data_IF_436432994176
#
_entry.id   IF_436432994176
#
_cell.length_a   1.000
_cell.length_b   1.000
_cell.length_c   1.000
_cell.angle_alpha   90.00
_cell.angle_beta   90.00
_cell.angle_gamma   90.00
#
_symmetry.space_group_name_H-M   'P 1'
#
loop_
_entity.id
_entity.type
_entity.pdbx_description
1 polymer ?
#
# COMPACT_ATOMS: atom_id res chain seq x y z
N UNK A 1 -7.94 -17.58 33.06
CA UNK A 1 -6.37 -17.06 32.66
C UNK A 1 -6.12 -17.31 31.07
N UNK A 2 -6.57 -18.64 30.93
CA UNK A 2 -6.54 -19.60 29.40
C UNK A 2 -6.53 -19.32 28.26
N UNK A 3 -7.76 -18.50 28.26
CA UNK A 3 -7.85 -18.58 26.80
C UNK A 3 -7.55 -17.07 26.32
N UNK A 4 -7.07 -16.14 26.78
CA UNK A 4 -5.95 -15.07 26.48
C UNK A 4 -5.04 -15.48 25.57
N UNK A 5 -4.34 -16.62 26.07
CA UNK A 5 -2.93 -16.71 26.25
C UNK A 5 -2.66 -17.80 24.38
N UNK A 6 -3.66 -18.57 23.91
CA UNK A 6 -4.23 -18.65 23.14
C UNK A 6 -4.06 -18.02 21.91
N UNK A 7 -5.05 -16.59 22.00
CA UNK A 7 -5.85 -16.11 21.30
C UNK A 7 -3.91 -15.13 20.41
N UNK A 8 -3.42 -14.81 22.14
CA UNK A 8 -1.75 -14.17 21.42
C UNK A 8 -0.98 -14.79 21.01
N UNK A 9 -1.34 -16.58 20.87
CA UNK A 9 -0.02 -17.10 20.46
C UNK A 9 -0.59 -17.58 18.98
N UNK A 10 -2.02 -17.64 18.72
CA UNK A 10 -2.71 -17.40 17.44
C UNK A 10 -1.94 -16.48 16.69
N UNK A 11 -1.92 -15.16 17.08
CA UNK A 11 -1.82 -13.60 16.96
C UNK A 11 -0.33 -13.32 15.93
N UNK A 12 0.77 -14.11 17.40
CA UNK A 12 2.18 -13.94 17.10
C UNK A 12 2.22 -15.00 16.19
N UNK A 13 1.70 -16.10 15.82
CA UNK A 13 1.87 -17.32 14.90
C UNK A 13 1.57 -17.04 12.98
N UNK A 14 0.72 -16.04 13.39
CA UNK A 14 -0.29 -15.02 12.17
C UNK A 14 0.92 -13.89 11.71
N UNK A 15 1.81 -13.48 12.58
CA UNK A 15 2.41 -11.73 12.46
C UNK A 15 3.88 -12.61 12.16
N UNK A 16 4.51 -13.73 12.81
CA UNK A 16 5.01 -14.47 12.11
C UNK A 16 5.66 -14.79 11.14
N UNK A 17 4.31 -15.54 10.25
CA UNK A 17 4.02 -16.41 8.92
C UNK A 17 3.82 -15.34 7.69
N UNK A 18 3.63 -14.02 8.28
CA UNK A 18 3.62 -12.55 7.13
C UNK A 18 5.16 -12.34 7.46
N UNK A 19 5.73 -12.14 8.26
CA UNK A 19 7.03 -11.37 8.40
C UNK A 19 7.88 -12.47 7.55
N UNK A 20 8.39 -13.97 7.85
CA UNK A 20 8.85 -14.52 7.28
C UNK A 20 7.74 -14.51 5.62
N UNK A 21 7.08 -14.59 5.12
CA UNK A 21 6.99 -14.21 3.75
C UNK A 21 7.22 -13.10 3.31
N UNK A 22 7.14 -12.05 4.26
CA UNK A 22 7.95 -10.18 3.87
C UNK A 22 9.33 -10.60 3.19
N UNK A 23 9.94 -11.08 4.74
CA UNK A 23 11.57 -11.40 4.69
C UNK A 23 11.89 -12.46 3.27
N UNK A 24 11.23 -13.63 2.20
CA UNK A 24 11.70 -14.05 1.45
C UNK A 24 11.18 -13.12 0.25
N UNK A 25 9.89 -12.19 0.07
CA UNK A 25 9.89 -11.16 -0.57
C UNK A 25 10.80 -10.58 -1.34
N UNK A 26 11.91 -10.22 0.09
CA UNK A 26 12.66 -8.93 0.08
C UNK A 26 14.00 -9.89 -0.42
N UNK A 27 14.29 -10.67 0.20
CA UNK A 27 15.50 -11.67 -0.73
C UNK A 27 15.35 -12.03 -2.46
N UNK A 28 14.18 -12.53 -2.51
CA UNK A 28 14.10 -12.70 -3.86
C UNK A 28 14.37 -10.95 -4.55
N UNK A 29 14.19 -10.23 -3.95
CA UNK A 29 14.28 -8.80 -4.65
C UNK A 29 15.96 -8.38 -4.65
N UNK A 30 16.15 -8.48 -3.28
CA UNK A 30 17.43 -8.44 -3.48
C UNK A 30 18.37 -9.25 -4.45
N UNK A 31 18.16 -10.56 -4.42
CA UNK A 31 18.83 -11.56 -5.35
C UNK A 31 18.45 -11.30 -7.25
N UNK A 32 17.21 -10.60 -7.14
CA UNK A 32 16.95 -10.28 -8.64
C UNK A 32 17.47 -8.96 -9.16
N UNK A 33 18.05 -7.49 -8.25
CA UNK A 33 18.29 -7.05 -8.01
C UNK A 33 19.83 -6.76 -8.36
N UNK A 34 20.72 -7.84 -7.72
CA UNK A 34 21.91 -8.33 -7.95
C UNK A 34 22.68 -9.15 -9.28
N UNK A 35 21.71 -10.08 -9.91
CA UNK A 35 21.81 -11.22 -11.11
C UNK A 35 20.78 -10.73 -11.79
N UNK A 36 19.92 -9.57 -12.08
CA UNK A 36 18.96 -9.15 -12.96
C UNK A 36 19.12 -7.85 -13.38
N UNK A 37 20.20 -7.29 -14.03
CA UNK A 37 21.23 -5.84 -14.43
C UNK A 37 19.86 -5.13 -15.20
N UNK A 38 18.98 -5.87 -15.71
CA UNK A 38 18.00 -5.75 -17.31
C UNK A 38 16.34 -5.74 -16.77
N UNK A 39 16.03 -5.91 -15.17
CA UNK A 39 15.07 -5.74 -14.76
C UNK A 39 14.03 -4.48 -15.41
N UNK A 40 13.26 -4.21 -15.55
CA UNK A 40 12.49 -2.85 -16.52
C UNK A 40 11.75 -1.77 -15.25
N UNK A 41 12.09 -0.80 -14.84
CA UNK A 41 11.43 -0.48 -13.77
C UNK A 41 9.89 -0.17 -13.69
N UNK A 42 8.92 -0.97 -14.81
CA UNK A 42 7.73 -1.31 -14.30
C UNK A 42 7.78 -2.73 -13.27
N UNK A 43 8.50 -3.58 -13.50
CA UNK A 43 8.54 -4.78 -12.72
C UNK A 43 9.66 -5.02 -11.26
N UNK A 44 10.01 -3.35 -11.52
CA UNK A 44 10.48 -3.56 -10.06
C UNK A 44 9.39 -2.22 -8.92
N UNK A 45 9.06 -1.76 -9.58
CA UNK A 45 7.70 -0.71 -9.10
C UNK A 45 6.49 -1.78 -8.45
N UNK A 46 6.70 -2.42 -9.45
CA UNK A 46 5.17 -3.52 -8.94
C UNK A 46 5.73 -4.52 -7.84
N UNK A 47 7.14 -4.75 -8.31
CA UNK A 47 7.43 -5.69 -6.38
C UNK A 47 7.72 -4.85 -5.21
N UNK A 48 8.12 -3.46 -5.64
CA UNK A 48 7.73 -2.95 -4.17
C UNK A 48 6.59 -2.43 -3.82
N UNK A 49 5.34 -2.18 -4.83
CA UNK A 49 4.62 -2.11 -4.44
C UNK A 49 3.48 -3.49 -3.68
N UNK A 50 4.11 -4.85 -4.22
CA UNK A 50 3.93 -5.98 -2.74
C UNK A 50 4.66 -5.71 -1.57
N UNK A 51 5.78 -5.36 -1.49
CA UNK A 51 6.13 -5.12 -0.12
C UNK A 51 5.59 -4.02 0.31
N UNK A 52 5.32 -2.91 -0.09
CA UNK A 52 4.28 -1.90 0.88
C UNK A 52 3.12 -2.51 1.21
N UNK A 53 2.65 -3.06 0.02
CA UNK A 53 1.48 -4.19 0.82
C UNK A 53 1.32 -5.03 1.38
N UNK A 54 2.56 -6.06 2.11
CA UNK A 54 2.94 -6.83 2.98
C UNK A 54 3.15 -5.96 4.23
N UNK A 55 3.65 -4.98 4.03
CA UNK A 55 4.42 -3.92 5.32
C UNK A 55 2.86 -3.79 6.08
N UNK A 56 2.46 -2.69 4.98
CA UNK A 56 1.11 -2.41 5.16
C UNK A 56 0.23 -3.40 6.27
N UNK A 57 -0.22 -4.52 5.75
CA UNK A 57 -1.18 -5.29 6.53
C UNK A 57 -0.41 -5.66 7.75
N UNK A 58 0.78 -5.91 7.67
CA UNK A 58 1.85 -6.23 9.07
C UNK A 58 1.52 -4.99 10.13
N UNK A 59 1.34 -4.20 9.82
CA UNK A 59 1.25 -3.27 10.58
C UNK A 59 0.02 -2.56 11.00
N UNK A 60 -1.63 -2.87 10.66
CA UNK A 60 -2.90 -3.18 10.86
C UNK A 60 -2.96 -4.42 11.74
N UNK A 61 -2.42 -5.27 11.49
CA UNK A 61 -2.52 -6.70 12.37
C UNK A 61 -2.20 -6.22 14.00
N UNK A 62 -1.14 -5.73 13.97
CA UNK A 62 -0.47 -5.50 15.38
C UNK A 62 -1.73 -5.45 16.24
N UNK A 63 -1.82 -6.42 17.39
CA UNK A 63 -2.57 -5.73 18.33
C UNK A 63 -1.94 -4.75 19.41
N UNK A 64 -2.54 -3.74 20.24
CA UNK A 64 -2.34 -2.93 20.95
C UNK A 64 -1.68 -3.93 22.39
N UNK A 65 -2.85 -4.54 22.49
CA UNK A 65 -2.01 -5.45 23.60
C UNK A 65 -0.86 -5.91 23.60
N UNK A 66 0.38 -6.03 22.69
CA UNK A 66 1.75 -6.56 22.35
C UNK A 66 2.43 -5.11 22.91
N UNK A 67 1.99 -4.62 23.49
CA UNK A 67 2.56 -3.44 24.08
C UNK A 67 3.00 -3.76 25.38
N UNK A 68 1.72 -4.66 26.29
CA UNK A 68 1.99 -5.25 27.29
C UNK A 68 2.72 -6.00 27.70
N UNK A 69 2.86 -6.74 26.45
CA UNK A 69 4.18 -7.99 26.36
C UNK A 69 5.33 -7.92 26.78
N UNK A 70 6.31 -8.28 27.34
CA UNK A 70 7.74 -8.52 27.85
C UNK A 70 8.51 -9.74 27.10
N UNK A 71 9.60 -9.69 26.23
CA UNK A 71 10.02 -10.73 25.34
C UNK A 71 11.42 -10.77 26.48
N UNK A 72 11.54 -12.08 27.44
CA UNK A 72 12.49 -12.56 27.76
C UNK A 72 13.18 -13.89 27.28
N UNK A 73 14.16 -13.74 27.15
CA UNK A 73 15.17 -15.32 26.28
C UNK A 73 14.87 -16.34 27.46
N UNK A 74 14.35 -17.60 26.86
CA UNK A 74 14.22 -18.48 27.85
C UNK A 74 15.15 -19.74 27.77
N UNK A 75 15.66 -19.64 26.82
CA UNK A 75 17.48 -19.91 26.40
C UNK A 75 18.78 -19.77 25.69
N UNK A 76 19.48 -19.88 25.94
CA UNK A 76 20.91 -19.18 25.69
C UNK A 76 21.43 -19.51 23.99
N UNK A 77 21.09 -18.68 23.25
CA UNK A 77 21.32 -18.86 21.78
C UNK A 77 23.44 -19.57 21.73
N UNK A 78 23.34 -20.07 20.63
CA UNK A 78 24.77 -20.96 20.79
C UNK A 78 26.25 -19.73 20.89
N UNK A 79 25.41 -18.70 20.88
CA UNK A 79 26.61 -17.05 21.36
C UNK A 79 25.55 -16.58 21.65
N UNK A 80 25.98 -16.14 23.19
CA UNK A 80 25.25 -15.07 24.43
C UNK A 80 25.10 -13.72 23.67
N UNK A 81 26.56 -13.57 23.10
CA UNK A 81 26.45 -12.05 22.92
C UNK A 81 25.32 -11.78 21.19
N UNK A 82 24.74 -12.57 21.03
CA UNK A 82 23.39 -11.84 20.48
C UNK A 82 22.51 -11.35 20.70
N UNK A 83 22.05 -12.02 21.97
CA UNK A 83 20.74 -11.71 22.23
C UNK A 83 20.64 -10.23 22.57
N UNK A 84 21.67 -9.62 23.20
CA UNK A 84 21.45 -7.91 22.99
C UNK A 84 21.08 -7.63 21.28
N UNK A 85 21.40 -8.28 20.71
CA UNK A 85 21.78 -7.94 19.56
C UNK A 85 19.52 -8.16 18.75
N UNK A 86 19.45 -9.45 19.13
CA UNK A 86 17.94 -9.91 18.13
C UNK A 86 16.79 -9.25 19.10
N UNK A 87 17.10 -8.30 20.61
CA UNK A 87 16.28 -8.05 21.02
C UNK A 87 16.56 -6.57 21.53
N UNK A 88 17.37 -6.22 20.97
CA UNK A 88 17.09 -4.72 20.77
C UNK A 88 16.20 -3.78 19.82
N UNK A 89 15.74 -3.20 20.82
CA UNK A 89 14.16 -2.38 20.23
C UNK A 89 14.64 -0.85 20.30
N UNK A 90 16.21 -0.41 20.47
CA UNK A 90 16.93 0.68 20.04
C UNK A 90 17.01 0.61 18.56
N UNK A 91 16.09 2.25 17.80
CA UNK A 91 16.05 1.87 16.50
C UNK A 91 17.52 2.41 15.51
N UNK A 92 17.37 2.32 14.28
CA UNK A 92 18.92 2.74 13.68
C UNK A 92 19.12 4.11 13.49
N UNK A 93 20.40 4.17 13.31
CA UNK A 93 20.96 5.49 14.03
C UNK A 93 20.35 6.52 12.63
N UNK A 94 19.97 6.39 11.64
CA UNK A 94 19.20 6.88 10.65
C UNK A 94 17.75 7.66 10.75
N UNK A 95 17.31 6.77 11.41
CA UNK A 95 15.46 6.98 12.06
C UNK A 95 15.77 7.75 13.05
N UNK A 96 16.82 7.79 14.49
CA UNK A 96 17.41 8.39 15.31
C UNK A 96 17.54 10.09 14.81
N UNK A 97 18.40 10.24 13.31
CA UNK A 97 18.40 11.55 12.98
C UNK A 97 16.99 12.44 12.63
N UNK A 98 16.43 11.10 11.32
CA UNK A 98 15.30 11.67 10.95
C UNK A 98 14.48 12.21 12.30
N UNK A 99 13.74 11.28 13.11
CA UNK A 99 12.89 11.92 14.16
C UNK A 99 13.45 13.50 14.69
N UNK A 100 14.83 13.44 15.47
CA UNK A 100 15.17 14.31 15.46
C UNK A 100 15.12 15.35 15.02
N UNK A 101 15.04 15.40 13.34
CA UNK A 101 14.27 16.72 12.70
C UNK A 101 13.33 16.67 12.66
N UNK A 102 12.67 16.36 12.78
CA UNK A 102 11.15 16.16 12.68
C UNK A 102 10.43 17.00 14.08
N UNK A 103 11.63 15.95 15.51
CA UNK A 103 11.40 17.10 16.80
C UNK A 103 11.93 18.08 17.35
N UNK A 104 13.00 18.61 16.26
CA UNK A 104 13.49 19.71 16.50
C UNK A 104 12.95 21.22 15.63
N UNK A 105 12.44 21.04 15.03
CA UNK A 105 11.12 21.73 13.93
C UNK A 105 10.03 22.18 14.94
N UNK A 106 9.61 20.84 15.43
CA UNK A 106 8.20 21.35 16.53
C UNK A 106 8.42 21.65 17.82
N UNK A 107 10.08 21.95 18.22
CA UNK A 107 9.78 22.52 19.77
C UNK A 107 9.62 23.91 20.24
N UNK A 108 9.21 24.55 19.09
CA UNK A 108 8.50 25.69 19.40
C UNK A 108 6.58 25.79 19.74
N UNK A 109 6.10 24.47 19.91
CA UNK A 109 4.72 24.58 19.40
C UNK A 109 3.93 24.09 21.32
N UNK A 110 4.67 23.77 21.91
CA UNK A 110 4.22 23.72 23.28
C UNK A 110 2.95 24.85 24.13
N UNK A 111 2.85 25.47 23.13
CA UNK A 111 1.73 26.94 23.64
C UNK A 111 0.41 26.87 22.45
N UNK A 112 0.61 25.58 21.93
CA UNK A 112 -0.85 25.66 20.95
C UNK A 112 -1.70 24.27 20.59
N UNK A 113 -1.27 23.13 21.45
CA UNK A 113 -2.10 21.83 21.05
C UNK A 113 -2.99 22.12 20.74
N UNK A 114 -4.53 22.67 21.38
CA UNK A 114 -5.23 22.71 21.48
C UNK A 114 -5.59 23.08 19.50
N UNK A 115 -5.27 24.35 19.67
CA UNK A 115 -5.33 25.02 18.15
C UNK A 115 -4.83 24.22 16.63
N UNK A 116 -3.67 23.29 17.38
CA UNK A 116 -2.71 22.39 16.53
C UNK A 116 -4.17 21.55 15.99
N UNK A 117 -4.54 20.58 16.76
CA UNK A 117 -5.12 19.48 17.17
C UNK A 117 -6.85 19.72 16.48
N UNK A 118 -7.06 21.12 16.58
CA UNK A 118 -8.53 21.64 15.33
C UNK A 118 -7.95 22.15 14.33
N UNK A 119 -6.81 22.07 13.54
CA UNK A 119 -5.83 22.41 12.47
C UNK A 119 -5.93 20.76 11.91
N UNK A 120 -5.54 19.77 12.33
CA UNK A 120 -5.62 18.36 11.96
C UNK A 120 -7.05 17.78 11.62
N UNK A 121 -7.91 18.15 12.87
CA UNK A 121 -9.49 17.60 12.47
C UNK A 121 -9.78 18.55 11.47
N UNK A 122 -9.77 19.79 10.94
CA UNK A 122 -9.88 20.57 9.82
C UNK A 122 -9.53 20.22 8.68
N UNK A 123 -7.57 20.10 8.54
CA UNK A 123 -7.42 19.10 7.80
C UNK A 123 -7.75 17.82 6.78
N UNK A 124 -8.12 16.97 7.91
CA UNK A 124 -8.34 15.37 7.51
C UNK A 124 -9.68 16.21 7.34
N UNK A 125 -10.97 16.43 7.42
CA UNK A 125 -12.12 16.89 7.18
C UNK A 125 -11.79 17.11 5.76
N UNK A 126 -11.17 17.78 5.08
CA UNK A 126 -11.16 18.62 3.81
C UNK A 126 -10.53 17.26 3.10
N UNK A 127 -9.70 16.70 3.42
CA UNK A 127 -9.10 15.46 2.66
C UNK A 127 -10.19 14.41 2.81
N UNK A 128 -10.63 14.01 3.18
CA UNK A 128 -12.07 13.29 3.29
C UNK A 128 -13.08 13.64 2.21
N UNK A 129 -13.07 15.14 2.82
CA UNK A 129 -14.44 15.79 1.44
C UNK A 129 -13.79 15.39 0.22
N UNK A 130 -12.27 15.69 0.10
CA UNK A 130 -11.93 15.50 -1.61
C UNK A 130 -11.50 14.02 -1.60
N UNK A 131 -11.34 13.24 -0.92
CA UNK A 131 -11.58 11.53 -1.52
C UNK A 131 -12.82 11.41 -1.73
N UNK A 132 -13.78 12.11 -1.21
CA UNK A 132 -15.12 11.50 -1.50
C UNK A 132 -15.92 12.45 -2.94
N UNK A 133 -15.21 13.45 -3.19
CA UNK A 133 -15.54 14.07 -4.67
C UNK A 133 -14.60 13.47 -5.37
N UNK A 134 -13.26 12.88 -5.46
CA UNK A 134 -12.91 11.79 -6.57
C UNK A 134 -13.16 10.49 -6.85
N UNK A 135 -13.95 10.14 -5.80
CA UNK A 135 -14.30 8.99 -5.89
C UNK A 135 -15.64 9.16 -6.76
N UNK A 136 -16.78 10.11 -6.55
CA UNK A 136 -18.08 10.10 -7.49
C UNK A 136 -17.69 10.28 -8.90
N UNK A 137 -16.47 11.85 -9.01
CA UNK A 137 -16.36 12.11 -10.48
C UNK A 137 -15.32 10.36 -10.70
N UNK A 138 -14.91 9.96 -10.32
CA UNK A 138 -14.77 8.35 -10.81
C UNK A 138 -15.44 7.67 -11.66
N UNK A 139 -16.83 7.36 -10.42
CA UNK A 139 -17.64 6.18 -10.68
C UNK A 139 -18.45 7.09 -11.52
N UNK A 140 -18.53 8.35 -11.75
CA UNK A 140 -19.44 9.06 -12.90
C UNK A 140 -18.51 8.86 -14.47
N UNK A 141 -17.00 8.81 -14.15
CA UNK A 141 -16.19 8.67 -15.56
C UNK A 141 -16.49 7.15 -16.20
N UNK A 142 -16.49 6.16 -15.08
CA UNK A 142 -16.40 4.61 -15.39
C UNK A 142 -17.88 4.32 -16.11
N UNK A 143 -19.02 5.54 -15.21
CA UNK A 143 -20.58 4.80 -15.67
C UNK A 143 -20.33 5.65 -17.25
N UNK A 144 -19.71 5.94 -17.70
CA UNK A 144 -19.98 7.20 -18.75
C UNK A 144 -18.92 6.33 -20.07
N UNK A 145 -17.78 5.60 -19.90
CA UNK A 145 -17.26 5.27 -20.12
C UNK A 145 -18.02 3.69 -20.85
N UNK A 146 -18.74 3.10 -19.81
CA UNK A 146 -19.62 1.85 -19.62
C UNK A 146 -20.71 1.93 -20.82
N UNK A 147 -21.44 3.08 -20.66
CA UNK A 147 -21.91 3.67 -21.68
C UNK A 147 -21.63 3.53 -23.12
N UNK A 148 -20.46 4.30 -22.80
CA UNK A 148 -20.07 4.41 -24.58
C UNK A 148 -19.10 2.90 -25.16
N UNK A 149 -19.30 2.34 -24.41
CA UNK A 149 -18.81 0.60 -24.56
C UNK A 149 -20.13 0.13 -25.47
N UNK A 150 -21.80 0.25 -25.35
CA UNK A 150 -22.43 -0.47 -25.44
C UNK A 150 -23.18 0.28 -26.42
N UNK A 151 -22.72 1.46 -26.86
CA UNK A 151 -23.35 2.46 -27.83
C UNK A 151 -22.93 1.54 -29.43
N UNK A 152 -23.43 0.48 -30.00
CA UNK A 152 -23.47 -0.46 -30.98
C UNK A 152 -23.80 1.23 -32.31
N UNK A 153 -22.74 1.78 -32.86
CA UNK A 153 -22.47 2.46 -33.98
C UNK A 153 -23.16 1.53 -35.10
N UNK A 154 -25.15 2.33 -35.30
CA UNK A 154 -25.31 1.59 -36.40
C UNK A 154 -24.81 1.24 -37.60
N UNK A 155 -25.09 -0.32 -38.20
CA UNK A 155 -24.20 -0.84 -38.85
C UNK A 155 -24.75 0.40 -40.28
N UNK A 156 -24.04 1.32 -41.08
CA UNK A 156 -24.47 2.20 -42.47
C UNK A 156 -24.67 0.88 -42.90
N UNK A 157 -25.74 1.69 -43.91
CA UNK A 157 -27.15 0.57 -44.64
C UNK A 157 -25.94 0.74 -45.67
N UNK A 158 -25.53 1.80 -46.25
CA UNK A 158 -24.76 1.26 -47.31
C UNK A 158 -23.16 1.12 -47.17
N UNK A 159 -22.86 0.86 -47.60
CA UNK A 159 -20.82 0.66 -48.41
C UNK A 159 -20.70 2.07 -48.98
N UNK A 160 -19.61 2.40 -49.04
CA UNK A 160 -19.29 3.76 -50.51
C UNK A 160 -19.11 2.66 -51.27
N UNK A 161 -18.96 1.48 -51.86
CA UNK A 161 -18.62 0.82 -53.10
C UNK A 161 -20.50 0.95 -53.49
N UNK A 162 -21.68 0.70 -53.01
CA UNK A 162 -22.53 0.84 -53.12
C UNK A 162 -23.41 1.73 -53.45
N UNK A 163 -22.92 3.08 -52.83
CA UNK A 163 -22.98 4.51 -53.59
C UNK A 163 -22.45 4.79 -55.06
N UNK A 164 -21.53 4.70 -54.96
CA UNK A 164 -20.55 4.64 -56.36
C UNK A 164 -20.98 4.00 -57.09
N UNK A 165 -21.30 2.83 -56.97
CA UNK A 165 -21.97 1.80 -58.19
C UNK A 165 -23.56 2.57 -58.64
N UNK A 166 -24.27 3.03 -57.95
CA UNK A 166 -25.48 3.75 -58.31
C UNK A 166 -25.02 5.02 -58.68
N UNK A 167 -24.07 5.79 -57.90
CA UNK A 167 -23.59 6.84 -59.25
C UNK A 167 -23.47 6.31 -60.49
N UNK A 168 -22.93 5.47 -61.20
CA UNK A 168 -22.24 4.79 -62.56
C UNK A 168 -23.43 3.77 -63.59
N UNK A 169 -24.21 3.18 -62.55
CA UNK A 169 -25.26 1.98 -63.04
C UNK A 169 -26.84 2.33 -62.91
N UNK A 170 -27.20 3.46 -61.72
CA UNK A 170 -28.50 3.95 -61.74
C UNK A 170 -29.04 2.67 -60.66
N UNK A 171 -28.26 2.17 -60.42
CA UNK A 171 -28.88 0.57 -59.59
C UNK A 171 -28.43 0.59 -58.22
N UNK A 172 -29.10 0.54 -56.91
CA UNK A 172 -28.80 -0.11 -55.86
C UNK A 172 -28.29 -1.40 -55.91
N UNK A 173 -27.69 -2.16 -55.31
CA UNK A 173 -27.59 -3.06 -54.93
C UNK A 173 -27.20 -3.15 -53.44
#
# INVERSE_FOLDING_TARGET
MQAGQSDVDRTLSSIRARADHLRHTIHRLEHNLAWNPSSTWPELLSQYMVISKQLENINEELPEMIQHFVCIPRMATPNPSDIPLLLRTREDPEMEEEDRKLMGETGSREKGWEQLRKRIDAHNEVVESLEETFREMSEGLMKQIRSNKYVTQPKPQHTQLARYKYIETGTFQ
#
